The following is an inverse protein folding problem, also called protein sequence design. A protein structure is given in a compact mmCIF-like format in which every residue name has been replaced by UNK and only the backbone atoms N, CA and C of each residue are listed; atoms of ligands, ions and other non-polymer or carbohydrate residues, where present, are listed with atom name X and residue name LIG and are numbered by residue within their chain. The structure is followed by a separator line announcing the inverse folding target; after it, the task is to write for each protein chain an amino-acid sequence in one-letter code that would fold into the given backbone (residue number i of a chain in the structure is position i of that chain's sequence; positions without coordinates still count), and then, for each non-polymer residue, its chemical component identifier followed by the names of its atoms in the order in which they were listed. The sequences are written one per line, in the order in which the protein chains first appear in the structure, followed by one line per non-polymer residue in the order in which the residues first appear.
data_IF_049394282684
#
_entry.id   IF_049394282684
#
_cell.length_a   1.000
_cell.length_b   1.000
_cell.length_c   1.000
_cell.angle_alpha   90.00
_cell.angle_beta   90.00
_cell.angle_gamma   90.00
#
_symmetry.space_group_name_H-M   'P 1'
#
loop_
_entity.id
_entity.type
_entity.pdbx_description
1 polymer ?
#
# COMPACT_ATOMS: atom_id res chain seq x y z
N UNK A 1 29.70 -13.17 20.44
CA UNK A 1 27.55 -13.60 20.66
C UNK A 1 27.35 -12.53 20.20
N UNK A 2 26.72 -12.76 18.38
CA UNK A 2 26.28 -11.71 17.94
C UNK A 2 25.12 -11.57 18.52
N UNK A 3 25.12 -9.68 18.05
CA UNK A 3 23.88 -9.09 18.71
C UNK A 3 22.71 -8.94 18.06
N UNK A 4 22.03 -8.19 18.19
CA UNK A 4 20.48 -8.63 17.41
C UNK A 4 20.41 -7.37 16.19
N UNK A 5 21.16 -6.58 15.85
CA UNK A 5 21.57 -5.93 14.92
C UNK A 5 22.31 -6.82 14.13
N UNK A 6 23.71 -7.29 14.50
CA UNK A 6 24.58 -7.99 13.56
C UNK A 6 23.77 -9.39 13.34
N UNK A 7 22.75 -10.04 13.62
CA UNK A 7 22.19 -10.99 13.17
C UNK A 7 21.37 -10.39 12.16
N UNK A 8 20.50 -9.35 12.83
CA UNK A 8 19.51 -8.58 11.62
C UNK A 8 19.91 -8.12 9.94
N UNK A 9 21.45 -8.13 10.11
CA UNK A 9 22.34 -7.49 8.97
C UNK A 9 22.51 -9.26 8.26
N UNK A 10 23.28 -10.10 9.11
CA UNK A 10 23.17 -11.45 8.21
C UNK A 10 22.44 -11.51 7.86
N UNK A 11 20.80 -11.72 8.24
CA UNK A 11 19.86 -12.15 7.30
C UNK A 11 19.09 -11.43 6.23
N UNK A 12 19.11 -9.93 6.32
CA UNK A 12 19.17 -9.37 5.56
C UNK A 12 20.44 -9.59 4.22
N UNK A 13 21.73 -10.03 4.66
CA UNK A 13 22.36 -10.08 3.73
C UNK A 13 22.31 -11.22 2.85
N UNK A 14 21.57 -12.25 4.11
CA UNK A 14 21.38 -13.53 3.29
C UNK A 14 20.10 -13.42 1.98
N UNK A 15 19.15 -12.37 2.84
CA UNK A 15 17.62 -12.61 1.68
C UNK A 15 18.29 -11.86 0.22
N UNK A 16 19.29 -10.66 0.37
CA UNK A 16 19.68 -9.89 -0.77
C UNK A 16 20.83 -11.18 -1.65
N UNK A 17 20.84 -11.76 -1.13
CA UNK A 17 22.11 -12.74 -1.78
C UNK A 17 21.17 -13.84 -2.49
N UNK A 18 19.75 -13.86 -2.73
CA UNK A 18 19.08 -14.71 -2.65
C UNK A 18 18.79 -15.89 -2.31
N UNK A 19 19.81 -16.14 -1.33
CA UNK A 19 19.93 -17.23 -0.08
C UNK A 19 18.51 -17.41 1.00
N UNK A 20 17.54 -17.46 0.34
CA UNK A 20 15.89 -16.88 1.54
C UNK A 20 16.34 -18.38 2.19
N UNK A 21 16.68 -19.71 1.86
CA UNK A 21 16.30 -20.71 2.85
C UNK A 21 16.75 -19.98 4.41
N UNK A 22 18.64 -19.46 4.21
CA UNK A 22 19.83 -19.28 5.20
C UNK A 22 19.03 -17.98 6.00
N UNK A 23 18.33 -16.65 5.30
CA UNK A 23 17.85 -16.35 6.17
C UNK A 23 16.71 -16.35 6.72
N UNK A 24 15.88 -17.23 6.59
CA UNK A 24 14.53 -18.04 7.19
C UNK A 24 15.60 -18.85 8.33
N UNK A 25 16.07 -19.23 8.49
CA UNK A 25 17.39 -20.22 9.25
C UNK A 25 18.21 -19.37 10.32
N UNK A 26 18.48 -18.37 10.02
CA UNK A 26 19.16 -17.58 10.76
C UNK A 26 17.97 -16.44 11.51
N UNK A 27 17.04 -16.26 10.86
CA UNK A 27 15.42 -15.33 11.51
C UNK A 27 14.83 -16.28 12.40
N UNK A 28 14.51 -17.63 12.46
CA UNK A 28 14.44 -18.71 13.39
C UNK A 28 14.95 -18.47 14.51
N UNK A 29 16.37 -18.70 14.40
CA UNK A 29 17.02 -18.59 15.62
C UNK A 29 17.10 -17.09 16.23
N UNK A 30 16.99 -16.01 15.95
CA UNK A 30 16.81 -14.94 15.99
C UNK A 30 15.27 -15.04 17.09
N UNK A 31 14.76 -15.29 16.08
CA UNK A 31 13.66 -14.88 16.94
C UNK A 31 13.43 -15.96 18.91
N UNK A 32 14.10 -16.85 18.31
CA UNK A 32 14.15 -17.80 19.80
C UNK A 32 14.53 -17.16 21.14
N UNK A 33 16.12 -16.31 20.50
CA UNK A 33 16.92 -15.67 21.00
C UNK A 33 16.42 -14.32 21.95
N UNK A 34 15.60 -13.70 20.94
CA UNK A 34 15.07 -12.07 21.00
C UNK A 34 13.33 -12.23 21.03
N UNK A 35 12.63 -12.74 21.43
CA UNK A 35 11.51 -12.81 21.57
C UNK A 35 10.52 -11.79 21.11
N UNK A 36 11.12 -10.65 21.58
CA UNK A 36 10.27 -9.01 22.15
C UNK A 36 10.87 -8.33 20.67
N UNK A 37 11.66 -8.80 19.71
CA UNK A 37 12.47 -8.07 18.40
C UNK A 37 11.17 -8.22 17.33
N UNK A 38 10.61 -7.60 17.36
CA UNK A 38 9.28 -7.42 16.16
C UNK A 38 9.69 -7.53 14.94
N UNK A 39 11.28 -6.74 14.63
CA UNK A 39 11.83 -6.52 13.57
C UNK A 39 12.39 -7.92 12.56
N UNK A 40 12.64 -9.41 13.71
CA UNK A 40 12.77 -10.67 13.45
C UNK A 40 12.01 -11.40 12.87
N UNK A 41 10.82 -10.98 12.76
CA UNK A 41 9.22 -11.36 12.70
C UNK A 41 8.83 -11.01 11.55
N UNK A 42 9.22 -9.85 11.54
CA UNK A 42 8.86 -9.19 9.71
C UNK A 42 9.79 -9.84 8.61
N UNK A 43 10.79 -10.18 8.92
CA UNK A 43 11.87 -10.64 7.62
C UNK A 43 11.50 -11.67 7.62
N UNK A 44 11.47 -12.20 8.21
CA UNK A 44 11.00 -14.16 8.78
C UNK A 44 10.25 -14.23 8.12
N UNK A 45 8.84 -13.43 8.07
CA UNK A 45 7.11 -13.28 7.20
C UNK A 45 7.77 -13.08 5.53
N UNK A 46 8.73 -11.84 5.17
CA UNK A 46 9.44 -11.70 4.23
C UNK A 46 10.00 -12.39 3.18
N UNK A 47 10.95 -13.09 4.27
CA UNK A 47 11.57 -14.40 3.57
C UNK A 47 10.77 -15.55 3.35
N UNK A 48 9.48 -15.68 4.12
CA UNK A 48 8.52 -16.99 3.92
C UNK A 48 8.01 -16.25 2.90
N UNK A 49 7.41 -15.05 2.62
CA UNK A 49 6.66 -14.56 1.22
C UNK A 49 7.65 -14.87 -0.22
N UNK A 50 8.69 -14.74 0.22
CA UNK A 50 9.40 -14.83 -0.98
C UNK A 50 10.00 -16.14 -0.83
N UNK A 51 9.75 -17.59 -0.47
CA UNK A 51 9.56 -18.40 -1.28
C UNK A 51 7.89 -18.76 -1.35
N UNK A 52 7.24 -18.12 -1.39
CA UNK A 52 5.51 -18.58 -1.71
C UNK A 52 5.45 -18.94 -0.39
N UNK A 53 5.74 -19.23 0.98
CA UNK A 53 4.81 -19.96 2.52
C UNK A 53 3.91 -18.67 2.60
N UNK A 54 3.41 -18.52 1.92
CA UNK A 54 2.44 -16.91 2.77
C UNK A 54 1.41 -17.66 4.00
N UNK A 55 1.23 -18.94 4.14
CA UNK A 55 0.32 -19.31 5.43
C UNK A 55 1.58 -19.13 6.41
N UNK A 56 3.13 -19.80 6.64
CA UNK A 56 3.79 -19.20 7.39
C UNK A 56 4.05 -17.97 7.85
N UNK A 57 4.31 -17.13 6.28
CA UNK A 57 4.32 -15.01 6.66
C UNK A 57 3.30 -14.72 7.54
N UNK A 58 2.03 -15.02 7.18
CA UNK A 58 1.02 -14.62 8.03
C UNK A 58 0.82 -15.38 9.54
N UNK A 59 1.39 -16.21 9.98
CA UNK A 59 1.22 -16.96 11.09
C UNK A 59 1.95 -15.99 12.13
N UNK A 60 3.64 -16.33 11.19
CA UNK A 60 4.67 -15.21 12.54
C UNK A 60 3.66 -13.65 12.70
N UNK A 61 3.35 -12.94 11.53
CA UNK A 61 2.71 -11.81 12.04
C UNK A 61 1.61 -11.41 12.79
N UNK A 62 0.70 -12.58 13.32
CA UNK A 62 -0.30 -12.57 13.52
C UNK A 62 -0.01 -12.31 15.14
N UNK A 63 0.90 -12.20 16.17
CA UNK A 63 1.80 -11.84 17.52
C UNK A 63 2.21 -10.11 17.04
N UNK A 64 3.12 -10.08 16.18
CA UNK A 64 3.51 -8.90 15.80
C UNK A 64 2.48 -7.61 15.65
N UNK A 65 1.57 -7.58 14.56
CA UNK A 65 0.53 -6.90 14.35
C UNK A 65 -0.57 -6.69 15.51
N UNK A 66 -0.71 -7.76 16.03
CA UNK A 66 -1.65 -8.00 17.89
C UNK A 66 -1.00 -6.62 18.80
N UNK A 67 0.17 -6.81 18.77
CA UNK A 67 1.18 -6.67 19.95
C UNK A 67 1.83 -4.86 19.74
N UNK A 68 2.12 -4.68 17.98
CA UNK A 68 2.52 -3.29 17.57
C UNK A 68 1.80 -3.28 16.26
N UNK A 69 0.22 -3.11 16.53
CA UNK A 69 -0.82 -2.66 16.01
C UNK A 69 -0.31 -1.30 14.44
N UNK A 70 0.57 -0.72 14.82
CA UNK A 70 1.37 0.88 14.09
C UNK A 70 2.44 0.44 13.19
N UNK A 71 2.50 -0.99 12.96
CA UNK A 71 4.21 -1.54 12.16
C UNK A 71 3.36 -1.44 11.04
N UNK A 72 3.53 -0.12 9.96
CA UNK A 72 3.33 -0.86 8.30
C UNK A 72 3.89 -1.74 8.05
N UNK A 73 5.25 -1.95 7.89
CA UNK A 73 5.55 -3.16 7.25
C UNK A 73 5.00 -4.95 8.02
N UNK A 74 4.80 -4.71 9.29
CA UNK A 74 4.08 -6.30 9.53
C UNK A 74 2.28 -6.21 8.85
N UNK A 75 1.62 -5.09 9.00
CA UNK A 75 0.74 -5.18 7.94
C UNK A 75 0.35 -5.53 6.30
N UNK A 76 1.35 -4.38 5.72
CA UNK A 76 1.79 -4.55 4.23
C UNK A 76 2.09 -6.42 4.15
N UNK A 77 2.77 -6.66 4.97
CA UNK A 77 3.92 -8.24 4.23
C UNK A 77 2.57 -9.21 4.77
N UNK A 78 1.29 -8.55 5.95
CA UNK A 78 0.46 -9.98 6.12
C UNK A 78 -0.79 -9.78 5.02
N UNK A 79 -1.10 -8.18 5.03
CA UNK A 79 -2.00 -8.23 3.57
C UNK A 79 -1.75 -8.50 2.46
N UNK A 80 -0.59 -8.62 1.56
CA UNK A 80 -0.28 -9.17 0.72
C UNK A 80 -0.26 -10.70 0.58
N UNK A 81 0.23 -11.42 2.18
CA UNK A 81 0.78 -12.68 2.17
C UNK A 81 -1.31 -13.16 2.26
N UNK A 82 -2.01 -12.14 2.98
CA UNK A 82 -3.63 -12.62 2.63
C UNK A 82 -3.87 -12.50 1.53
N UNK A 83 -3.57 -11.90 0.53
CA UNK A 83 -4.59 -11.61 -0.91
C UNK A 83 -4.18 -12.85 -1.93
N UNK A 84 -2.75 -13.22 -1.34
CA UNK A 84 -2.20 -14.35 -2.23
C UNK A 84 -2.84 -15.71 -1.89
N UNK A 85 -3.46 -15.68 -0.71
CA UNK A 85 -3.97 -16.70 0.03
C UNK A 85 -5.63 -16.74 -0.76
N UNK A 86 -5.82 -15.80 -1.20
CA UNK A 86 -7.29 -15.48 -1.51
C UNK A 86 -7.80 -14.99 -0.51
N UNK A 87 -7.43 -14.20 0.59
CA UNK A 87 -8.20 -14.00 1.62
C UNK A 87 -8.79 -12.39 1.92
N UNK A 88 -9.41 -12.17 0.37
CA UNK A 88 -9.48 -10.93 -0.19
C UNK A 88 -9.87 -9.81 0.80
N UNK A 89 -11.12 -10.16 1.57
CA UNK A 89 -11.51 -9.46 3.02
C UNK A 89 -11.01 -9.44 4.15
N UNK A 90 -9.96 -9.75 4.44
CA UNK A 90 -9.08 -9.78 5.33
C UNK A 90 -8.23 -8.88 4.95
N UNK A 91 -7.60 -9.13 3.45
CA UNK A 91 -6.18 -8.34 3.28
C UNK A 91 -6.76 -7.06 2.73
N UNK A 92 -8.21 -6.60 2.08
CA UNK A 92 -8.44 -5.11 2.27
C UNK A 92 -8.58 -4.75 3.67
N UNK A 93 -9.58 -5.13 4.71
CA UNK A 93 -8.89 -5.06 6.25
C UNK A 93 -7.72 -4.13 6.30
N UNK A 94 -6.67 -5.42 6.17
CA UNK A 94 -5.21 -4.77 6.48
C UNK A 94 -4.68 -3.52 5.45
N UNK A 95 -4.89 -3.86 4.38
CA UNK A 95 -4.82 -2.15 3.36
C UNK A 95 -5.47 -1.20 3.77
N UNK A 96 -6.53 -1.21 4.63
CA UNK A 96 -7.47 0.26 4.51
C UNK A 96 -6.72 0.75 5.75
N UNK A 97 -6.37 -0.03 6.72
CA UNK A 97 -5.39 -0.03 8.31
C UNK A 97 -3.84 0.93 7.65
N UNK A 98 -3.60 0.08 6.57
CA UNK A 98 -2.09 0.57 6.12
C UNK A 98 -2.23 2.04 5.84
N UNK A 99 -3.43 2.19 4.72
CA UNK A 99 -3.86 4.06 4.46
C UNK A 99 -3.80 4.39 5.61
N UNK A 100 -4.41 3.96 6.59
CA UNK A 100 -4.22 5.04 7.94
C UNK A 100 -3.57 5.14 8.62
N UNK A 101 -2.23 4.56 8.58
CA UNK A 101 -0.97 4.42 9.02
C UNK A 101 0.25 5.11 8.36
N UNK A 102 -0.22 5.19 7.05
CA UNK A 102 0.50 6.27 6.06
C UNK A 102 0.86 5.48 4.60
N UNK A 103 0.59 4.04 4.57
CA UNK A 103 0.51 3.79 3.05
C UNK A 103 0.22 4.93 2.10
N UNK A 104 1.14 4.42 0.76
CA UNK A 104 1.41 5.48 -0.01
C UNK A 104 -0.50 5.32 -0.80
N UNK A 105 -0.95 6.35 -0.84
CA UNK A 105 -2.36 6.16 -1.52
C UNK A 105 -2.70 5.19 -2.86
N UNK A 106 -1.79 5.52 -4.32
CA UNK A 106 -1.86 4.47 -5.17
C UNK A 106 -1.58 3.27 -5.26
N UNK A 107 -0.82 3.18 -4.10
CA UNK A 107 -0.34 1.54 -3.66
C UNK A 107 -1.83 1.22 -2.76
N UNK A 108 -2.53 1.79 -2.04
CA UNK A 108 -3.61 1.42 -1.50
C UNK A 108 -4.92 0.87 -2.09
N UNK A 109 -5.35 1.93 -3.09
CA UNK A 109 -6.24 1.89 -4.36
C UNK A 109 -6.17 0.71 -5.44
N UNK A 110 -4.69 0.47 -5.44
CA UNK A 110 -4.49 -0.87 -6.30
C UNK A 110 -4.80 -2.33 -5.55
N UNK A 111 -4.15 -1.73 -4.02
CA UNK A 111 -4.12 -3.07 -3.53
C UNK A 111 -5.58 -3.32 -3.24
N UNK A 112 -6.23 -2.69 -2.74
CA UNK A 112 -7.38 -2.84 -2.50
C UNK A 112 -8.44 -3.25 -3.88
N UNK A 113 -8.42 -2.83 -5.05
CA UNK A 113 -8.86 -2.95 -6.33
C UNK A 113 -8.37 -4.36 -6.55
N UNK A 114 -7.78 -5.09 -6.37
CA UNK A 114 -7.02 -6.36 -6.65
C UNK A 114 -7.80 -7.22 -5.30
N UNK A 115 -8.31 -7.03 -4.11
CA UNK A 115 -8.95 -7.38 -3.30
C UNK A 115 -10.67 -7.71 -3.92
N UNK A 116 -11.21 -6.47 -4.36
CA UNK A 116 -12.83 -6.54 -5.23
C UNK A 116 -12.32 -7.06 -6.27
N UNK A 117 -11.58 -7.24 -6.80
CA UNK A 117 -11.25 -7.95 -8.41
C UNK A 117 -11.27 -9.89 -8.03
N UNK A 118 -10.95 -10.13 -6.74
CA UNK A 118 -10.84 -11.76 -6.27
C UNK A 118 -12.23 -11.89 -5.83
N UNK A 119 -12.97 -11.11 -5.57
CA UNK A 119 -14.22 -10.85 -4.95
C UNK A 119 -15.40 -10.84 -6.08
N UNK A 120 -14.84 -10.85 -7.41
CA UNK A 120 -16.03 -10.38 -8.53
C UNK A 120 -16.13 -8.88 -8.23
N UNK A 121 -16.07 -8.14 -7.41
CA UNK A 121 -16.66 -6.93 -7.52
C UNK A 121 -15.69 -5.68 -8.28
N UNK A 122 -15.79 -6.01 -9.71
CA UNK A 122 -15.14 -5.38 -10.71
C UNK A 122 -15.64 -4.37 -11.00
N UNK A 123 -16.89 -3.87 -11.20
CA UNK A 123 -17.23 -2.51 -11.06
C UNK A 123 -16.92 -1.14 -9.90
N UNK A 124 -16.59 -1.38 -8.72
CA UNK A 124 -16.35 -0.98 -7.82
C UNK A 124 -14.68 -0.62 -8.13
N UNK A 125 -13.98 -2.10 -7.98
CA UNK A 125 -12.75 -1.74 -8.46
C UNK A 125 -12.30 -1.14 -9.74
N UNK A 126 -13.21 -0.60 -10.63
CA UNK A 126 -13.07 0.17 -11.87
C UNK A 126 -13.22 1.47 -11.29
N UNK A 127 -14.41 1.80 -10.99
CA UNK A 127 -14.88 2.89 -10.64
C UNK A 127 -13.99 3.98 -9.52
N UNK A 128 -13.16 3.03 -8.23
CA UNK A 128 -12.09 3.73 -7.66
C UNK A 128 -10.92 4.11 -8.36
N UNK A 129 -10.36 3.04 -9.20
CA UNK A 129 -9.20 3.42 -9.89
C UNK A 129 -9.11 3.88 -11.04
N UNK A 130 -10.24 4.30 -11.74
CA UNK A 130 -10.51 5.16 -12.68
C UNK A 130 -10.44 6.77 -11.69
N UNK A 131 -11.37 6.93 -10.43
CA UNK A 131 -11.66 8.33 -10.17
C UNK A 131 -10.15 8.53 -9.58
N UNK A 132 -9.31 8.23 -9.19
CA UNK A 132 -7.99 8.75 -8.70
C UNK A 132 -6.96 8.29 -10.14
N UNK A 133 -7.13 8.00 -10.95
CA UNK A 133 -6.11 7.63 -12.25
C UNK A 133 -6.27 9.10 -12.79
N UNK A 134 -7.47 9.70 -12.65
CA UNK A 134 -7.97 10.80 -13.41
C UNK A 134 -7.08 12.01 -12.63
N UNK A 135 -7.49 11.67 -11.27
CA UNK A 135 -7.19 12.60 -10.36
C UNK A 135 -5.12 12.65 -10.06
N UNK A 136 -5.03 11.97 -10.33
CA UNK A 136 -3.69 11.80 -10.51
C UNK A 136 -3.02 12.34 -11.28
N UNK A 137 -3.52 12.58 -12.55
CA UNK A 137 -3.08 12.79 -14.11
C UNK A 137 -3.02 11.68 -14.82
N UNK A 138 -3.39 11.10 -14.72
CA UNK A 138 -2.85 9.40 -15.52
C UNK A 138 -1.82 8.70 -15.66
N UNK A 139 -0.96 9.08 -14.39
CA UNK A 139 0.30 8.74 -15.10
C UNK A 139 0.93 7.37 -14.14
N UNK A 140 -0.25 7.36 -13.09
CA UNK A 140 0.46 5.97 -12.65
C UNK A 140 0.30 4.59 -13.04
N UNK A 141 1.07 3.83 -13.15
CA UNK A 141 0.91 2.72 -14.06
C UNK A 141 0.06 1.44 -12.99
N UNK A 142 0.35 1.37 -11.87
CA UNK A 142 -0.27 0.49 -11.23
C UNK A 142 -2.04 0.76 -10.93
N UNK A 143 -2.74 2.00 -11.41
CA UNK A 143 -3.90 2.20 -11.52
C UNK A 143 -4.44 2.00 -13.15
N UNK A 144 -3.32 2.38 -13.91
CA UNK A 144 -3.88 2.22 -15.26
C UNK A 144 -3.62 0.48 -15.71
N UNK A 145 -2.80 -0.28 -14.63
CA UNK A 145 -2.89 -1.80 -15.19
C UNK A 145 -4.40 -2.73 -14.30
N UNK A 146 -5.12 -1.98 -13.00
CA UNK A 146 -5.99 -2.77 -12.75
C UNK A 146 -7.38 -2.00 -13.91
N UNK A 147 -7.13 -0.47 -14.38
CA UNK A 147 -8.26 -0.35 -15.57
C UNK A 147 -7.93 -1.66 -16.96
N UNK A 148 -6.46 -1.77 -17.38
CA UNK A 148 -6.44 -2.25 -18.50
C UNK A 148 -6.62 -4.07 -18.10
N UNK A 149 -6.96 -4.71 -16.72
CA UNK A 149 -7.41 -5.87 -17.02
C UNK A 149 -9.09 -5.87 -16.96
N UNK A 150 -9.88 -4.62 -15.82
CA UNK A 150 -11.15 -4.47 -15.79
C UNK A 150 -11.65 -4.67 -17.14
N UNK A 151 -11.41 -3.44 -17.88
CA UNK A 151 -12.11 -3.04 -19.29
C UNK A 151 -12.33 -4.14 -19.91
N UNK A 152 -11.75 -4.72 -20.11
CA UNK A 152 -12.19 -6.29 -21.31
C UNK A 152 -13.35 -7.38 -20.54
N UNK A 153 -13.17 -6.66 -19.38
CA UNK A 153 -14.40 -7.88 -18.54
C UNK A 153 -15.89 -6.47 -18.33
N UNK A 154 -15.44 -5.73 -18.39
CA UNK A 154 -17.18 -4.79 -18.41
C UNK A 154 -17.54 -4.33 -19.71
N UNK A 155 -16.97 -4.22 -20.40
CA UNK A 155 -16.54 -4.03 -22.01
C UNK A 155 -16.80 -2.25 -21.98
N UNK A 156 -15.31 -1.62 -20.97
CA UNK A 156 -15.21 -0.50 -21.02
C UNK A 156 -13.81 -0.01 -22.17
N UNK A 157 -13.64 1.04 -22.46
CA UNK A 157 -12.61 1.56 -23.17
C UNK A 157 -11.38 1.58 -22.34
N UNK A 158 -10.09 1.41 -22.79
CA UNK A 158 -9.12 1.78 -21.52
C UNK A 158 -8.91 2.62 -21.63
N UNK A 159 -8.85 3.90 -21.04
CA UNK A 159 -8.32 4.95 -20.95
C UNK A 159 -6.75 5.36 -21.15
N UNK A 160 -6.68 6.22 -21.64
CA UNK A 160 -4.64 6.83 -21.92
C UNK A 160 -4.34 7.07 -20.89
N UNK A 161 -2.94 6.62 -21.24
CA UNK A 161 -2.04 7.68 -19.93
C UNK A 161 -2.03 8.45 -20.62
N UNK A 162 -1.66 9.97 -20.07
CA UNK A 162 -1.05 11.15 -20.41
C UNK A 162 0.48 11.17 -19.16
N UNK A 163 1.40 10.87 -20.27
CA UNK A 163 2.82 10.77 -20.06
C UNK A 163 3.41 12.32 -19.91
N UNK A 164 2.82 13.50 -20.36
CA UNK A 164 3.35 14.66 -20.47
C UNK A 164 3.25 15.20 -19.03
N UNK A 165 1.65 14.80 -18.50
CA UNK A 165 1.20 15.74 -16.93
C UNK A 165 2.99 15.22 -15.97
N UNK A 166 3.32 14.75 -16.08
CA UNK A 166 4.81 14.03 -15.28
C UNK A 166 5.53 15.12 -15.48
N UNK A 167 6.09 15.43 -16.59
CA UNK A 167 7.45 16.57 -17.15
C UNK A 167 6.59 17.80 -16.41
N UNK A 168 5.54 18.19 -16.58
CA UNK A 168 4.86 19.58 -16.06
C UNK A 168 5.04 19.80 -14.69
N UNK A 169 4.16 18.82 -13.62
CA UNK A 169 4.51 18.65 -12.44
C UNK A 169 6.32 18.32 -11.80
N UNK A 170 7.14 17.92 -12.60
CA UNK A 170 8.53 18.14 -12.39
C UNK A 170 9.22 19.31 -12.39
N UNK A 171 8.65 19.60 -13.21
CA UNK A 171 9.03 21.27 -13.66
C UNK A 171 8.71 23.03 -13.19
N UNK A 172 7.48 22.37 -12.48
CA UNK A 172 6.72 23.76 -11.84
C UNK A 172 7.06 23.32 -10.56
N UNK A 173 7.78 22.28 -10.11
CA UNK A 173 8.68 22.09 -8.51
C UNK A 173 9.74 22.25 -8.74
N UNK A 174 10.45 22.25 -9.43
CA UNK A 174 12.08 22.98 -9.70
C UNK A 174 11.90 24.62 -9.91
N UNK A 175 11.27 24.90 -10.42
CA UNK A 175 10.78 26.90 -10.95
C UNK A 175 10.85 27.28 -9.69
N UNK A 176 10.09 26.69 -8.58
CA UNK A 176 9.85 27.31 -7.29
C UNK A 176 11.18 27.60 -6.51
N UNK A 177 12.03 26.98 -6.52
CA UNK A 177 13.39 26.95 -5.98
C UNK A 177 14.17 28.10 -6.00
N UNK A 178 14.27 28.81 -6.89
CA UNK A 178 15.28 29.30 -8.02
C UNK A 178 14.49 30.86 -8.07
N UNK A 179 13.26 31.34 -7.41
CA UNK A 179 12.57 33.08 -7.33
C UNK A 179 12.98 33.82 -6.73
N UNK A 180 13.87 35.06 -7.15
CA UNK A 180 14.13 35.59 -6.09
C UNK A 180 13.12 36.57 -5.48
N UNK A 181 12.96 36.50 -4.21
CA UNK A 181 12.09 37.39 -3.31
C UNK A 181 11.12 38.63 -4.23
N UNK A 182 10.38 39.36 -4.88
CA UNK A 182 10.17 40.29 -5.17
C UNK A 182 8.71 40.36 -5.06
N UNK A 183 8.57 41.39 -4.40
CA UNK A 183 7.34 42.34 -3.84
C UNK A 183 6.36 42.33 -4.61
N UNK A 184 4.78 41.74 -3.63
CA UNK A 184 3.39 41.78 -4.42
C UNK A 184 2.50 42.97 -4.40
N UNK A 185 1.99 43.61 -5.72
CA UNK A 185 0.91 44.12 -5.18
C UNK A 185 -0.68 43.66 -5.75
N UNK A 186 -1.65 43.47 -4.60
CA UNK A 186 -2.97 42.69 -5.19
C UNK A 186 -3.73 43.29 -5.34
N UNK A 187 -5.21 43.19 -5.69
CA UNK A 187 -5.89 42.17 -6.56
C UNK A 187 -6.63 42.42 -7.68
N UNK A 188 -6.73 41.77 -9.02
CA UNK A 188 -7.78 41.46 -9.69
C UNK A 188 -8.16 39.94 -9.83
N UNK A 189 -9.10 39.10 -9.75
CA UNK A 189 -9.62 38.13 -10.25
C UNK A 189 -8.82 37.04 -10.77
N UNK A 190 -7.44 36.09 -10.79
CA UNK A 190 -7.39 35.14 -11.31
C UNK A 190 -8.12 34.15 -10.58
N UNK A 191 -9.16 33.05 -11.10
CA UNK A 191 -9.87 31.72 -10.33
C UNK A 191 -8.63 31.23 -10.01
N UNK A 192 -8.28 31.16 -8.82
CA UNK A 192 -7.14 29.82 -8.36
C UNK A 192 -7.50 28.87 -8.71
N UNK A 193 -7.08 27.94 -9.95
CA UNK A 193 -6.99 26.41 -9.63
C UNK A 193 -5.83 26.34 -9.28
N UNK A 194 -5.73 25.84 -8.17
CA UNK A 194 -4.39 25.78 -7.28
C UNK A 194 -3.72 24.25 -7.53
N UNK A 195 -3.24 23.73 -8.01
CA UNK A 195 -2.77 22.32 -7.98
C UNK A 195 -2.78 21.46 -6.83
N UNK A 196 -3.78 20.68 -6.05
CA UNK A 196 -3.86 20.02 -5.44
C UNK A 196 -3.97 18.58 -5.66
N UNK A 197 -2.78 17.98 -6.13
CA UNK A 197 -2.39 16.80 -6.38
C UNK A 197 -1.31 15.65 -5.80
N UNK A 198 -1.69 15.94 -4.41
CA UNK A 198 -1.08 15.02 -3.50
C UNK A 198 -2.88 14.92 -2.74
N UNK A 199 -3.06 13.38 -3.31
CA UNK A 199 -3.62 13.10 -2.80
C UNK A 199 -3.68 12.40 -1.19
N UNK A 200 -4.86 13.08 -0.17
CA UNK A 200 -4.43 12.84 1.11
C UNK A 200 -4.92 11.23 1.56
N UNK A 201 -4.15 10.11 2.05
CA UNK A 201 -4.76 8.88 2.46
C UNK A 201 -5.91 9.05 3.00
N UNK A 202 -6.12 9.70 4.25
CA UNK A 202 -7.33 10.06 4.51
C UNK A 202 -8.80 9.82 3.68
N UNK A 203 -8.07 11.05 2.61
CA UNK A 203 -9.98 11.49 1.92
C UNK A 203 -10.08 10.10 1.04
N UNK A 204 -8.63 9.74 1.02
CA UNK A 204 -8.82 8.16 0.31
C UNK A 204 -9.61 6.92 1.08
N UNK A 205 -9.49 6.94 1.84
CA UNK A 205 -10.10 5.98 3.60
C UNK A 205 -11.67 6.21 3.02
N UNK A 206 -11.70 7.66 3.38
CA UNK A 206 -12.90 7.92 3.69
C UNK A 206 -13.98 7.66 2.26
N UNK A 207 -13.28 7.66 1.18
CA UNK A 207 -14.15 6.97 -0.14
C UNK A 207 -14.65 5.90 -0.17
N UNK A 208 -13.23 5.14 -0.07
CA UNK A 208 -13.42 3.91 0.16
C UNK A 208 -14.57 3.37 1.44
N UNK A 209 -14.50 3.97 2.12
CA UNK A 209 -15.78 3.34 3.07
C UNK A 209 -17.12 4.27 3.01
N UNK A 210 -16.88 4.62 2.15
CA UNK A 210 -18.30 5.43 1.62
C UNK A 210 -19.08 4.76 0.03
N UNK A 211 -18.09 3.66 0.23
CA UNK A 211 -18.95 2.42 -0.90
C UNK A 211 -19.84 1.96 -0.75
N UNK A 212 -20.84 1.41 -1.66
CA UNK A 212 -22.53 0.67 -1.57
C UNK A 212 -22.21 -0.67 -0.96
N UNK A 213 -21.28 -1.11 -0.27
CA UNK A 213 -21.33 -2.20 0.30
C UNK A 213 -20.91 -2.13 1.90
N UNK A 214 -20.25 -1.29 2.15
CA UNK A 214 -20.15 -0.58 3.25
C UNK A 214 -21.05 0.32 4.17
N UNK A 215 -22.12 0.76 4.04
CA UNK A 215 -22.97 0.76 4.74
C UNK A 215 -24.38 -0.27 5.54
N UNK A 216 -23.91 -1.59 5.43
CA UNK A 216 -24.74 -2.44 6.22
C UNK A 216 -23.43 -2.76 7.34
N UNK A 217 -23.57 -2.34 8.42
CA UNK A 217 -22.63 -2.95 9.41
C UNK A 217 -21.50 -3.33 9.57
N UNK A 218 -20.26 -2.28 9.71
CA UNK A 218 -19.41 -2.62 10.19
C UNK A 218 -18.93 -1.52 10.99
N UNK A 219 -18.98 -2.63 12.48
CA UNK A 219 -18.36 -1.76 13.53
C UNK A 219 -17.43 -0.85 13.37
N UNK A 220 -17.80 0.50 14.25
CA UNK A 220 -16.44 1.43 14.44
C UNK A 220 -15.09 0.47 14.81
N UNK A 221 -14.99 -0.89 14.61
CA UNK A 221 -13.82 -1.22 14.37
C UNK A 221 -13.10 -2.19 13.69
N UNK A 222 -12.35 -0.85 12.88
CA UNK A 222 -11.70 -0.97 11.75
C UNK A 222 -10.26 -2.10 12.34
N UNK A 223 -10.11 -1.73 13.54
CA UNK A 223 -9.42 -2.07 14.83
C UNK A 223 -9.88 -3.53 15.22
N UNK A 224 -10.75 -4.67 14.74
CA UNK A 224 -10.94 -5.80 15.22
C UNK A 224 -10.56 -6.70 14.29
N UNK A 225 -9.53 -7.37 15.55
CA UNK A 225 -8.69 -8.44 14.81
C UNK A 225 -9.44 -10.15 14.40
N UNK A 226 -9.82 -10.11 13.20
CA UNK A 226 -9.72 -11.22 12.99
C UNK A 226 -8.71 -11.46 12.43
N UNK A 227 -7.91 -12.43 12.97
CA UNK A 227 -6.37 -13.13 12.40
C UNK A 227 -6.46 -14.46 11.56
#
# INVERSE_FOLDING_TARGET
MDGPDETLRAAMSAESSGNKGEAVRILKDAIKRWPQHATFAVHLAESYRSIGDHKAAVKVLKKVIKNHPERLDAVLTSARSNLILGKAKIAERQFMRALSIGMDPIEGVVSISRCWMLRGRNQEAWTSALAEFKRTGSIHTGLHEILTEIAPILGYPIPAMDPIAEQDRVNSNLNRKDMPSLEVPSPHEEKHISPKSTTDASEILDELLSGPEISQKIPTDILDFEL
#
